data_IF_495055754229
#
_entry.id   IF_495055754229
#
_cell.length_a   1.000
_cell.length_b   1.000
_cell.length_c   1.000
_cell.angle_alpha   90.00
_cell.angle_beta   90.00
_cell.angle_gamma   90.00
#
_symmetry.space_group_name_H-M   'P 1'
#
loop_
_entity.id
_entity.type
_entity.pdbx_description
1 polymer ?
#
# COMPACT_ATOMS: atom_id res chain seq x y z
N UNK A 1 -47.28 -13.28 6.56
CA UNK A 1 -46.95 -14.30 5.52
C UNK A 1 -45.53 -13.43 4.60
N UNK A 2 -44.36 -14.06 5.08
CA UNK A 2 -43.03 -13.61 3.94
C UNK A 2 -43.46 -14.05 2.72
N UNK A 3 -42.78 -13.59 1.91
CA UNK A 3 -43.17 -13.58 0.02
C UNK A 3 -42.08 -15.20 -0.18
N UNK A 4 -42.08 -16.24 0.13
CA UNK A 4 -41.29 -17.34 -0.59
C UNK A 4 -40.52 -16.96 -1.67
N UNK A 5 -41.48 -16.71 -2.98
CA UNK A 5 -40.78 -16.53 -4.41
C UNK A 5 -39.80 -15.66 -4.65
N UNK A 6 -39.10 -14.67 -4.37
CA UNK A 6 -38.28 -14.06 -4.20
C UNK A 6 -37.27 -14.36 -3.58
N UNK A 7 -36.91 -15.34 -2.69
CA UNK A 7 -35.71 -15.85 -2.33
C UNK A 7 -35.15 -16.64 -3.26
N UNK A 8 -36.17 -17.58 -3.93
CA UNK A 8 -35.46 -18.95 -4.64
C UNK A 8 -35.40 -18.40 -6.11
N UNK A 9 -35.38 -17.41 -6.58
CA UNK A 9 -34.94 -16.59 -7.94
C UNK A 9 -33.77 -15.98 -7.80
N UNK A 10 -33.32 -15.46 -6.13
CA UNK A 10 -32.22 -14.84 -6.00
C UNK A 10 -31.18 -15.65 -5.48
N UNK A 11 -31.50 -17.34 -5.17
CA UNK A 11 -30.57 -17.99 -4.94
C UNK A 11 -30.25 -18.85 -6.45
N UNK A 12 -30.99 -18.64 -7.15
CA UNK A 12 -31.21 -19.65 -8.83
C UNK A 12 -30.37 -18.92 -9.07
N UNK A 13 -30.47 -17.03 -9.74
CA UNK A 13 -29.59 -16.43 -10.15
C UNK A 13 -27.96 -16.49 -9.34
N UNK A 14 -27.85 -16.11 -8.27
CA UNK A 14 -26.37 -16.09 -7.92
C UNK A 14 -25.89 -17.73 -7.67
N UNK A 15 -26.48 -18.88 -7.73
CA UNK A 15 -26.10 -20.12 -8.39
C UNK A 15 -25.85 -20.72 -10.17
N UNK A 16 -26.32 -19.96 -10.48
CA UNK A 16 -26.27 -19.56 -12.04
C UNK A 16 -24.98 -19.15 -12.38
N UNK A 17 -24.57 -17.97 -11.92
CA UNK A 17 -23.36 -16.74 -11.74
C UNK A 17 -22.42 -18.17 -11.53
N UNK A 18 -22.45 -18.32 -10.59
CA UNK A 18 -21.23 -19.21 -9.39
C UNK A 18 -20.78 -20.62 -10.67
N UNK A 19 -21.67 -21.29 -11.38
CA UNK A 19 -21.57 -22.30 -12.37
C UNK A 19 -21.03 -21.80 -13.52
N UNK A 20 -21.07 -20.48 -14.00
CA UNK A 20 -19.77 -19.85 -15.59
C UNK A 20 -18.95 -20.10 -14.63
N UNK A 21 -18.62 -18.61 -13.22
CA UNK A 21 -17.54 -18.73 -12.42
C UNK A 21 -16.54 -20.14 -12.63
N UNK A 22 -17.33 -21.44 -12.04
CA UNK A 22 -16.29 -22.59 -11.97
C UNK A 22 -15.98 -23.61 -12.87
N UNK A 23 -17.21 -23.59 -13.88
CA UNK A 23 -16.24 -24.20 -15.52
C UNK A 23 -15.29 -23.34 -15.92
N UNK A 24 -15.14 -21.67 -16.04
CA UNK A 24 -14.37 -21.30 -16.41
C UNK A 24 -12.87 -21.15 -15.60
N UNK A 25 -13.30 -21.39 -14.45
CA UNK A 25 -11.61 -21.61 -13.04
C UNK A 25 -11.31 -23.00 -13.03
N UNK A 26 -11.98 -24.06 -13.62
CA UNK A 26 -11.83 -25.40 -14.08
C UNK A 26 -10.75 -25.32 -15.46
N UNK A 27 -11.54 -25.14 -16.31
CA UNK A 27 -10.95 -25.01 -17.22
C UNK A 27 -9.25 -23.92 -17.37
N UNK A 28 -9.39 -22.63 -17.07
CA UNK A 28 -8.28 -22.31 -16.44
C UNK A 28 -7.30 -22.82 -15.79
N UNK A 29 -7.78 -23.62 -14.50
CA UNK A 29 -7.05 -24.92 -13.36
C UNK A 29 -5.85 -25.30 -14.57
N UNK A 30 -6.94 -26.07 -15.20
CA UNK A 30 -6.39 -27.03 -16.11
C UNK A 30 -5.40 -26.76 -17.54
N UNK A 31 -5.58 -25.65 -18.10
CA UNK A 31 -4.54 -24.84 -18.68
C UNK A 31 -3.25 -24.07 -18.01
N UNK A 32 -3.21 -24.13 -16.62
CA UNK A 32 -2.67 -23.51 -15.29
C UNK A 32 -1.95 -24.12 -15.42
N UNK A 33 -2.00 -25.40 -14.70
CA UNK A 33 -0.72 -26.48 -14.34
C UNK A 33 0.03 -26.40 -15.21
N UNK A 34 -0.08 -26.14 -16.94
CA UNK A 34 1.03 -26.52 -17.36
C UNK A 34 1.91 -25.41 -17.86
N UNK A 35 1.42 -24.16 -17.23
CA UNK A 35 1.68 -23.31 -17.70
C UNK A 35 1.96 -21.79 -16.73
N UNK A 36 1.95 -22.20 -15.64
CA UNK A 36 1.64 -21.48 -14.55
C UNK A 36 2.79 -20.59 -14.39
N UNK A 37 4.19 -20.71 -14.67
CA UNK A 37 5.24 -19.63 -14.70
C UNK A 37 4.53 -18.52 -15.81
N UNK A 38 3.93 -18.52 -16.71
CA UNK A 38 3.43 -17.95 -18.03
C UNK A 38 2.19 -17.17 -17.27
N UNK A 39 1.40 -17.64 -16.33
CA UNK A 39 0.54 -17.09 -15.31
C UNK A 39 0.91 -16.02 -14.73
N UNK A 40 1.65 -16.79 -13.87
CA UNK A 40 2.61 -15.30 -12.81
C UNK A 40 3.44 -14.55 -13.52
N UNK A 41 3.82 -14.74 -14.54
CA UNK A 41 4.67 -14.04 -15.90
C UNK A 41 3.49 -12.67 -15.91
N UNK A 42 2.18 -12.94 -16.32
CA UNK A 42 1.74 -12.04 -17.22
C UNK A 42 0.66 -11.14 -15.23
N UNK A 43 0.14 -12.00 -14.38
CA UNK A 43 0.19 -11.36 -13.37
C UNK A 43 1.07 -9.81 -13.01
N UNK A 44 1.85 -10.39 -13.21
CA UNK A 44 3.85 -9.49 -12.32
C UNK A 44 3.49 -8.26 -13.86
N UNK A 45 3.60 -8.96 -15.11
CA UNK A 45 3.40 -7.89 -15.92
C UNK A 45 1.78 -6.82 -16.03
N UNK A 46 1.05 -7.20 -15.34
CA UNK A 46 -0.18 -6.37 -14.81
C UNK A 46 0.39 -5.56 -14.13
N UNK A 47 0.16 -6.05 -12.70
CA UNK A 47 0.27 -5.50 -10.98
C UNK A 47 1.43 -4.93 -11.12
N UNK A 48 2.71 -5.02 -11.73
CA UNK A 48 4.00 -4.58 -11.12
C UNK A 48 4.17 -3.31 -11.87
N UNK A 49 3.64 -2.88 -13.25
CA UNK A 49 3.97 -1.55 -13.66
C UNK A 49 2.80 -0.23 -12.75
N UNK A 50 1.56 -1.18 -12.56
CA UNK A 50 0.91 -0.27 -11.81
C UNK A 50 1.46 0.19 -10.08
N UNK A 51 1.99 -0.70 -9.32
CA UNK A 51 2.39 -0.49 -8.37
C UNK A 51 3.57 0.20 -8.42
N UNK A 52 4.62 0.05 -9.22
CA UNK A 52 5.90 0.84 -9.08
C UNK A 52 5.25 2.34 -9.73
N UNK A 53 4.29 2.84 -10.74
CA UNK A 53 4.38 3.42 -10.69
C UNK A 53 3.92 4.73 -9.62
N UNK A 54 2.58 3.81 -8.91
CA UNK A 54 1.47 4.49 -7.67
C UNK A 54 3.09 4.86 -6.88
N UNK A 55 3.54 3.87 -6.65
CA UNK A 55 4.68 3.99 -5.50
C UNK A 55 5.94 5.45 -5.64
N UNK A 56 6.10 5.41 -7.08
CA UNK A 56 6.74 6.85 -7.36
C UNK A 56 5.95 8.21 -7.29
N UNK A 57 4.84 7.76 -7.46
CA UNK A 57 3.87 9.19 -7.31
C UNK A 57 3.71 9.39 -6.13
N UNK A 58 3.34 8.88 -5.41
CA UNK A 58 2.84 8.64 -3.59
C UNK A 58 3.12 9.67 -3.19
N UNK A 59 4.25 10.43 -3.32
CA UNK A 59 5.67 11.11 -2.71
C UNK A 59 5.97 10.69 -1.67
N UNK A 60 7.32 10.95 -0.93
CA UNK A 60 8.17 10.11 0.16
C UNK A 60 7.95 11.39 0.99
N UNK A 61 8.14 11.34 2.23
CA UNK A 61 8.98 12.19 3.16
C UNK A 61 10.18 12.82 2.68
N UNK A 62 10.15 13.85 2.83
CA UNK A 62 11.47 14.75 2.51
C UNK A 62 12.60 14.69 3.75
N UNK A 63 12.17 14.03 5.04
CA UNK A 63 12.88 13.97 5.80
C UNK A 63 14.11 12.21 6.02
N UNK A 64 13.31 11.46 5.30
CA UNK A 64 13.85 9.56 5.16
C UNK A 64 14.78 9.95 4.08
N UNK A 65 15.04 11.03 3.39
CA UNK A 65 16.33 11.38 2.48
C UNK A 65 15.65 10.89 0.81
N UNK A 66 16.32 11.41 -0.28
CA UNK A 66 16.52 11.14 -1.24
C UNK A 66 16.54 9.22 -1.87
N UNK A 67 16.47 8.41 -1.12
CA UNK A 67 17.07 7.18 -0.82
C UNK A 67 15.48 5.72 -1.63
N UNK A 68 14.12 6.37 -1.82
CA UNK A 68 13.08 5.67 -1.54
C UNK A 68 12.55 5.81 -3.11
N UNK A 69 13.10 6.94 -3.93
CA UNK A 69 12.20 7.16 -5.50
C UNK A 69 12.98 6.82 -6.16
N UNK A 70 14.94 6.85 -6.58
CA UNK A 70 15.42 6.81 -7.48
C UNK A 70 15.52 5.25 -8.09
N UNK A 71 15.82 4.57 -6.54
CA UNK A 71 15.81 3.05 -6.74
C UNK A 71 14.26 2.28 -7.48
N UNK A 72 13.19 2.87 -7.20
CA UNK A 72 12.00 2.51 -8.03
C UNK A 72 12.00 2.94 -9.24
N UNK A 73 11.97 4.51 -9.53
CA UNK A 73 12.24 4.62 -10.84
C UNK A 73 13.13 3.66 -11.58
N UNK A 74 14.86 3.38 -11.05
CA UNK A 74 15.44 2.26 -11.72
C UNK A 74 15.38 1.32 -11.63
N UNK A 75 14.23 0.77 -10.97
CA UNK A 75 13.89 -0.95 -11.01
C UNK A 75 12.44 -1.01 -11.86
N UNK A 76 11.93 -0.23 -12.09
CA UNK A 76 10.61 0.33 -13.08
C UNK A 76 11.12 0.19 -14.24
N UNK A 77 12.47 1.03 -14.88
CA UNK A 77 12.83 0.94 -15.95
C UNK A 77 13.43 -0.09 -16.52
N UNK A 78 14.32 -0.75 -15.38
CA UNK A 78 15.17 -2.21 -15.62
C UNK A 78 13.89 -3.32 -15.94
N UNK A 79 12.88 -3.40 -15.55
CA UNK A 79 11.47 -4.11 -15.57
C UNK A 79 10.86 -4.21 -16.98
N UNK A 80 10.73 -2.55 -17.36
CA UNK A 80 10.24 -2.74 -18.96
C UNK A 80 11.19 -2.85 -19.61
N UNK A 81 12.17 -2.71 -19.74
CA UNK A 81 13.66 -3.32 -20.23
C UNK A 81 13.58 -4.76 -20.36
N UNK A 82 13.33 -5.34 -19.68
CA UNK A 82 13.53 -6.56 -19.16
C UNK A 82 12.24 -7.45 -19.84
N UNK A 83 10.99 -6.94 -20.04
CA UNK A 83 9.73 -7.44 -20.26
C UNK A 83 10.26 -7.03 -22.05
N UNK A 84 10.67 -6.21 -22.72
CA UNK A 84 10.97 -5.72 -23.81
C UNK A 84 11.73 -6.62 -24.41
N UNK A 85 12.74 -6.91 -23.72
CA UNK A 85 14.42 -7.66 -24.02
C UNK A 85 13.73 -9.33 -24.08
N UNK A 86 12.57 -9.80 -22.99
CA UNK A 86 11.96 -11.34 -23.60
C UNK A 86 10.74 -11.33 -24.36
N UNK A 87 10.57 -10.29 -24.51
CA UNK A 87 9.88 -10.39 -25.84
C UNK A 87 9.93 -10.41 -27.27
N UNK A 88 11.43 -9.56 -27.00
CA UNK A 88 12.14 -9.51 -28.78
C UNK A 88 13.04 -10.51 -28.64
N UNK A 89 13.93 -10.97 -27.36
CA UNK A 89 14.86 -12.36 -27.48
C UNK A 89 14.11 -13.30 -27.31
N UNK A 90 13.20 -13.88 -26.74
CA UNK A 90 12.40 -15.46 -27.32
C UNK A 90 11.86 -15.56 -28.45
N UNK A 91 11.34 -14.93 -29.25
CA UNK A 91 10.62 -14.86 -29.89
C UNK A 91 11.51 -14.08 -31.46
N UNK A 92 12.65 -13.88 -31.67
CA UNK A 92 13.91 -13.34 -32.57
C UNK A 92 14.45 -14.30 -33.60
N UNK A 93 13.72 -15.92 -33.05
CA UNK A 93 14.67 -16.75 -34.23
C UNK A 93 13.14 -16.95 -34.84
N UNK A 94 13.25 -16.33 -36.29
CA UNK A 94 12.31 -16.78 -37.19
C UNK A 94 12.88 -18.17 -37.93
N UNK A 95 11.84 -19.03 -37.55
CA UNK A 95 12.10 -20.60 -38.13
C UNK A 95 11.41 -20.12 -39.85
N UNK A 96 12.57 -20.07 -41.03
CA UNK A 96 11.85 -19.72 -42.16
C UNK A 96 11.65 -21.25 -42.78
N UNK A 97 10.86 -21.83 -41.92
CA UNK A 97 10.43 -23.17 -42.79
C UNK A 97 9.05 -23.72 -42.22
N UNK A 98 8.23 -22.70 -41.77
CA UNK A 98 6.84 -22.81 -41.31
C UNK A 98 5.82 -21.60 -42.11
N UNK A 99 6.37 -20.84 -42.55
CA UNK A 99 5.70 -20.01 -43.40
C UNK A 99 4.06 -19.31 -42.89
N UNK A 100 4.31 -19.04 -41.37
CA UNK A 100 2.99 -18.66 -40.56
C UNK A 100 3.14 -17.43 -40.57
N UNK A 101 1.96 -16.53 -40.59
CA UNK A 101 2.54 -15.36 -40.06
C UNK A 101 2.05 -15.19 -38.47
N UNK A 102 3.20 -14.86 -38.02
CA UNK A 102 3.83 -14.76 -36.46
C UNK A 102 2.75 -13.52 -35.93
N UNK A 103 1.90 -13.87 -35.15
CA UNK A 103 1.24 -12.95 -34.62
C UNK A 103 1.77 -12.37 -33.23
N UNK A 104 3.35 -12.45 -33.11
CA UNK A 104 4.32 -12.22 -31.68
C UNK A 104 3.85 -10.64 -31.66
N UNK A 105 4.17 -9.81 -33.04
CA UNK A 105 4.42 -8.67 -33.26
C UNK A 105 3.01 -7.91 -32.23
N UNK A 106 1.74 -8.37 -32.77
CA UNK A 106 0.59 -8.55 -31.73
C UNK A 106 0.65 -7.99 -30.72
N UNK A 107 0.99 -9.91 -29.78
CA UNK A 107 0.85 -9.68 -28.92
C UNK A 107 1.40 -9.08 -27.88
N UNK A 108 3.05 -8.89 -28.49
CA UNK A 108 3.95 -7.76 -28.03
C UNK A 108 3.06 -6.32 -27.78
N UNK A 109 2.31 -5.65 -28.80
CA UNK A 109 1.82 -4.27 -28.86
C UNK A 109 0.63 -4.33 -27.79
N UNK A 110 0.04 -5.83 -27.62
CA UNK A 110 -1.10 -5.88 -26.72
C UNK A 110 -0.81 -5.72 -25.53
N UNK A 111 0.25 -6.45 -24.96
CA UNK A 111 1.08 -6.35 -23.51
C UNK A 111 1.54 -5.36 -23.34
N UNK A 112 2.28 -4.48 -24.26
CA UNK A 112 2.86 -3.08 -23.99
C UNK A 112 1.69 -2.23 -23.40
N UNK A 113 0.64 -2.23 -24.13
CA UNK A 113 -0.45 -1.21 -24.05
C UNK A 113 -1.07 -1.53 -22.46
N UNK A 114 -1.67 -2.88 -22.51
CA UNK A 114 -1.90 -3.15 -21.03
C UNK A 114 -0.71 -2.50 -20.13
N UNK A 115 0.11 -2.91 -20.21
CA UNK A 115 1.07 -2.42 -18.99
C UNK A 115 1.01 -1.01 -19.06
N UNK A 116 0.96 0.28 -20.64
CA UNK A 116 1.17 1.14 -20.24
C UNK A 116 -0.15 1.79 -19.32
N UNK A 117 -1.49 1.14 -19.96
CA UNK A 117 -2.62 1.58 -19.11
C UNK A 117 -2.36 1.39 -17.79
N UNK A 118 -1.95 0.25 -17.39
CA UNK A 118 -1.92 -0.18 -15.96
C UNK A 118 -0.85 0.77 -15.26
N UNK A 119 0.40 1.25 -15.66
CA UNK A 119 1.17 2.23 -15.12
C UNK A 119 0.67 3.66 -14.97
N UNK A 120 -0.15 3.88 -16.10
CA UNK A 120 -1.16 5.57 -15.84
C UNK A 120 -1.98 5.62 -15.07
N UNK A 121 -2.76 4.23 -14.71
CA UNK A 121 -3.93 4.11 -13.75
C UNK A 121 -3.35 4.26 -12.05
N UNK A 122 -1.68 3.73 -11.92
CA UNK A 122 -1.38 4.15 -10.81
C UNK A 122 -0.83 5.10 -10.76
N UNK A 123 -0.08 5.92 -11.85
CA UNK A 123 0.33 6.98 -11.88
C UNK A 123 -0.54 8.15 -11.07
N UNK A 124 -1.92 7.90 -11.69
CA UNK A 124 -2.83 8.77 -11.10
C UNK A 124 -3.62 8.47 -9.78
N UNK A 125 -3.48 6.98 -9.55
CA UNK A 125 -3.71 6.74 -7.91
C UNK A 125 -2.82 7.33 -6.95
N UNK A 126 -1.54 7.27 -7.34
CA UNK A 126 -0.40 7.62 -6.52
C UNK A 126 -0.63 9.54 -6.63
N UNK A 127 -0.97 10.11 -7.65
CA UNK A 127 -1.21 11.70 -6.91
C UNK A 127 -2.40 11.87 -6.52
N UNK A 128 -3.58 11.04 -6.60
CA UNK A 128 -4.88 11.22 -5.67
C UNK A 128 -4.35 11.23 -4.39
N UNK A 129 -3.17 10.09 -4.01
CA UNK A 129 -3.19 9.90 -2.51
C UNK A 129 -1.68 10.68 -1.80
N UNK A 130 -1.05 11.33 -2.98
CA UNK A 130 -0.11 11.81 -2.97
C UNK A 130 -0.53 13.27 -1.85
N UNK A 131 -1.47 13.96 -1.40
CA UNK A 131 -1.75 15.15 -0.45
C UNK A 131 -2.05 14.85 0.75
N UNK A 132 -2.83 13.42 0.67
CA UNK A 132 -3.21 12.78 1.99
C UNK A 132 -1.99 12.33 2.95
N UNK A 133 -0.52 11.56 2.05
CA UNK A 133 0.43 11.63 2.61
C UNK A 133 0.73 12.74 2.94
N UNK A 134 1.42 13.76 2.18
CA UNK A 134 1.83 14.60 2.43
C UNK A 134 1.40 15.59 3.39
N UNK A 135 0.49 15.82 4.09
CA UNK A 135 -0.59 16.22 5.43
C UNK A 135 -0.09 15.45 6.32
N UNK A 136 0.22 13.86 6.52
CA UNK A 136 0.53 13.17 7.40
C UNK A 136 1.85 13.22 7.52
N UNK A 137 2.64 13.79 6.64
CA UNK A 137 3.95 13.80 7.13
C UNK A 137 4.27 15.42 7.84
N UNK A 138 2.86 16.34 7.58
CA UNK A 138 3.47 17.62 7.95
C UNK A 138 2.70 17.61 9.55
N UNK A 139 1.66 16.58 10.10
CA UNK A 139 1.47 16.67 11.13
C UNK A 139 1.89 15.55 11.92
N UNK A 140 3.01 14.61 11.28
CA UNK A 140 4.19 13.60 11.98
C UNK A 140 5.24 14.93 12.40
N UNK A 141 5.63 15.52 11.28
CA UNK A 141 6.61 16.87 11.56
C UNK A 141 6.39 18.05 12.76
N UNK A 142 5.16 18.89 13.04
CA UNK A 142 4.49 19.35 14.04
C UNK A 142 4.51 18.37 15.15
N UNK A 143 3.99 17.57 15.38
CA UNK A 143 3.82 16.26 16.72
C UNK A 143 5.11 16.23 17.42
N UNK A 144 6.32 15.96 16.41
CA UNK A 144 8.17 15.66 16.51
C UNK A 144 8.46 16.61 17.14
N UNK A 145 7.94 18.17 16.34
CA UNK A 145 8.32 19.48 17.17
C UNK A 145 8.06 19.49 18.83
N UNK A 146 6.52 19.26 18.62
CA UNK A 146 5.67 19.87 19.82
C UNK A 146 6.54 18.98 21.13
N UNK A 147 7.08 17.54 20.63
CA UNK A 147 7.31 16.21 21.58
C UNK A 147 8.46 17.30 22.07
N UNK A 148 9.15 17.70 21.28
CA UNK A 148 11.14 18.28 21.38
C UNK A 148 10.92 19.12 22.27
N UNK A 149 10.28 20.05 21.96
CA UNK A 149 9.85 21.77 22.49
C UNK A 149 9.10 21.35 24.18
N UNK A 150 8.36 20.00 24.24
CA UNK A 150 8.42 19.91 25.73
C UNK A 150 9.23 19.32 26.51
N UNK A 151 9.86 18.71 25.88
CA UNK A 151 11.58 17.75 26.36
C UNK A 151 11.14 16.11 26.12
N UNK A 152 10.03 15.78 25.89
CA UNK A 152 9.86 14.27 25.54
C UNK A 152 10.01 13.56 24.31
N UNK A 153 11.11 12.62 25.16
CA UNK A 153 12.22 12.14 24.47
C UNK A 153 11.37 10.40 24.16
N UNK A 154 11.62 9.59 23.21
CA UNK A 154 11.29 8.53 23.36
C UNK A 154 12.42 7.63 23.94
N UNK A 155 12.61 6.79 24.61
CA UNK A 155 13.40 6.28 25.23
C UNK A 155 13.80 4.71 24.64
N UNK A 156 13.26 4.17 23.32
CA UNK A 156 13.30 3.12 22.83
C UNK A 156 13.30 2.04 23.40
N UNK A 157 12.94 0.70 22.73
CA UNK A 157 12.79 -0.61 23.44
C UNK A 157 11.26 -1.37 23.10
N UNK A 158 11.36 -2.39 23.54
CA UNK A 158 9.64 -3.01 23.47
C UNK A 158 8.31 -2.47 23.81
N UNK A 159 8.71 -1.30 24.88
CA UNK A 159 7.54 -0.61 25.80
C UNK A 159 6.96 0.47 25.66
N UNK A 160 7.47 1.08 24.17
CA UNK A 160 7.26 2.33 23.67
C UNK A 160 7.06 3.83 24.95
N UNK A 161 8.57 3.33 25.88
CA UNK A 161 8.50 4.40 26.81
C UNK A 161 8.67 5.70 26.43
N UNK A 162 8.29 6.91 27.04
CA UNK A 162 8.73 8.09 26.78
C UNK A 162 8.85 8.84 28.23
N UNK A 163 10.21 9.53 28.08
CA UNK A 163 10.53 10.47 28.75
C UNK A 163 10.05 12.07 28.67
N UNK A 164 9.85 12.39 29.91
CA UNK A 164 9.30 13.94 30.21
C UNK A 164 10.71 14.83 30.50
N UNK A 165 10.71 15.77 30.21
CA UNK A 165 12.09 16.86 30.87
C UNK A 165 12.35 16.91 31.67
N UNK A 166 11.50 16.67 32.96
CA UNK A 166 11.55 16.20 34.41
C UNK A 166 12.46 14.95 34.69
N UNK A 167 12.74 14.10 33.37
CA UNK A 167 12.74 12.99 33.63
C UNK A 167 12.13 11.64 33.46
N UNK A 168 10.93 11.75 33.95
CA UNK A 168 9.47 10.89 34.25
C UNK A 168 9.65 9.80 33.43
N UNK A 169 9.45 8.95 33.55
CA UNK A 169 9.53 7.53 32.45
C UNK A 169 7.89 7.50 32.32
N UNK A 170 7.01 7.26 31.60
CA UNK A 170 5.51 7.18 30.67
C UNK A 170 5.23 6.44 29.57
N UNK A 171 4.36 5.51 29.50
CA UNK A 171 4.23 4.67 28.45
C UNK A 171 2.24 5.25 28.43
N UNK A 172 2.31 4.78 27.08
CA UNK A 172 0.81 5.42 26.40
C UNK A 172 0.28 4.27 27.32
N UNK A 173 -1.16 4.72 28.16
CA UNK A 173 -2.04 3.46 28.50
C UNK A 173 -3.19 3.52 27.92
N UNK A 174 -4.09 4.52 27.35
CA UNK A 174 -4.55 4.38 26.60
C UNK A 174 -5.25 5.93 25.85
N UNK A 175 -6.28 5.42 24.31
CA UNK A 175 -6.34 6.81 23.80
C UNK A 175 -7.97 7.08 23.74
N UNK A 176 -8.45 7.78 24.68
CA UNK A 176 -9.72 8.22 24.53
C UNK A 176 -10.16 8.96 23.82
N UNK A 177 -11.05 8.66 23.52
CA UNK A 177 -12.49 9.06 22.45
C UNK A 177 -12.43 10.86 22.10
N UNK A 178 -11.85 11.98 23.29
CA UNK A 178 -11.93 13.01 23.40
C UNK A 178 -10.80 13.68 23.37
N UNK A 179 -10.22 12.75 22.10
CA UNK A 179 -8.45 13.67 21.45
C UNK A 179 -7.59 13.93 22.73
N UNK A 180 -7.58 12.90 23.53
CA UNK A 180 -6.68 13.07 24.82
C UNK A 180 -5.84 11.38 24.64
N UNK A 181 -4.39 11.47 24.59
CA UNK A 181 -4.12 10.49 24.80
C UNK A 181 -3.39 10.30 26.65
N UNK A 182 -3.80 9.25 26.82
CA UNK A 182 -3.31 8.81 28.08
C UNK A 182 -1.88 8.08 28.60
N UNK A 183 -1.02 9.13 29.14
CA UNK A 183 0.29 8.69 29.24
C UNK A 183 0.43 7.96 31.01
N UNK A 184 0.38 7.21 31.44
CA UNK A 184 0.68 6.20 32.90
C UNK A 184 1.88 6.09 33.02
N UNK A 185 2.82 6.86 34.23
CA UNK A 185 3.57 7.06 34.70
C UNK A 185 4.32 5.87 35.09
N UNK A 186 5.36 5.01 35.03
CA UNK A 186 6.27 3.80 34.96
C UNK A 186 6.32 4.33 36.47
N UNK A 187 6.02 3.09 37.89
CA UNK A 187 6.64 2.83 39.20
C UNK A 187 5.70 3.89 40.05
N UNK A 188 4.52 4.85 39.01
CA UNK A 188 3.58 5.48 40.01
C UNK A 188 2.39 4.89 39.84
N UNK A 189 1.55 4.40 41.00
CA UNK A 189 -0.15 4.53 40.92
C UNK A 189 -0.95 5.25 40.63
N UNK A 190 -1.88 5.81 39.80
CA UNK A 190 -2.62 6.76 39.92
C UNK A 190 -2.61 8.04 39.19
N UNK A 191 -0.93 8.07 39.00
CA UNK A 191 0.09 9.30 38.18
C UNK A 191 -0.22 9.39 36.88
N UNK A 192 -0.82 10.01 35.91
CA UNK A 192 -0.82 10.32 34.68
C UNK A 192 -0.59 11.77 34.11
N UNK A 193 -0.12 11.68 32.51
CA UNK A 193 -0.02 12.68 32.09
C UNK A 193 -0.99 12.84 30.87
N UNK A 194 -1.08 13.95 30.09
CA UNK A 194 -1.92 13.76 28.81
C UNK A 194 -1.60 14.50 27.76
N UNK A 195 -1.89 14.33 26.98
CA UNK A 195 -1.25 14.34 25.09
C UNK A 195 -2.67 14.86 24.38
N UNK A 196 -2.97 15.93 24.48
CA UNK A 196 -4.10 16.30 23.40
C UNK A 196 -3.99 16.40 22.13
N UNK A 197 -4.69 16.37 21.64
CA UNK A 197 -4.52 16.57 20.07
C UNK A 197 -5.61 17.67 19.23
N UNK A 198 -5.64 17.83 17.85
CA UNK A 198 -6.73 18.12 17.18
C UNK A 198 -7.38 17.74 16.56
N UNK A 199 -8.45 17.93 15.48
CA UNK A 199 -9.64 17.09 15.01
C UNK A 199 -8.18 16.77 13.28
N UNK A 200 -7.31 17.13 13.30
CA UNK A 200 -6.00 16.87 12.37
C UNK A 200 -5.22 15.56 12.99
N UNK A 201 -5.36 15.66 14.17
CA UNK A 201 -4.34 14.83 14.68
C UNK A 201 -2.94 15.48 15.39
N UNK A 202 -2.88 16.85 15.51
CA UNK A 202 -1.93 17.46 15.49
C UNK A 202 -1.69 17.54 17.43
N UNK A 203 -0.69 17.48 17.59
CA UNK A 203 -0.48 18.30 19.40
C UNK A 203 -0.56 19.44 19.70
N UNK A 204 -1.83 19.81 20.37
CA UNK A 204 -1.85 21.22 21.07
C UNK A 204 -1.66 21.22 22.16
N UNK A 205 -1.68 20.64 23.09
CA UNK A 205 -1.19 20.52 24.52
C UNK A 205 -0.65 19.18 25.64
N UNK A 206 0.58 19.23 26.09
CA UNK A 206 0.70 18.64 27.08
C UNK A 206 0.43 18.71 28.81
N UNK A 207 -0.01 18.02 29.37
CA UNK A 207 0.00 18.16 31.03
C UNK A 207 0.70 17.33 31.30
N UNK A 208 1.85 17.71 32.30
CA UNK A 208 2.93 16.89 32.78
C UNK A 208 1.88 15.61 34.42
N UNK A 209 2.14 14.81 34.68
CA UNK A 209 1.72 14.56 35.58
C UNK A 209 2.06 14.96 36.82
N UNK A 210 3.20 15.92 36.84
CA UNK A 210 3.65 16.73 37.93
C UNK A 210 2.62 17.64 38.32
N UNK A 211 1.84 18.48 37.63
CA UNK A 211 0.87 19.17 37.24
C UNK A 211 -0.84 19.11 38.25
N UNK A 212 -0.59 17.60 38.30
CA UNK A 212 -2.10 16.97 38.81
C UNK A 212 -2.49 16.50 39.95
#
# INVERSE_FOLDING_TARGET
MLNSDNDLVRILSRSAVAGVGFSAGRDFYKGMKNNAFLIVAALVLLVAPFMLARMVTQGHDAREGQKSTLPAIGLGAIFLLLIYFLITGGYGERNPATGSTDNSGTIALVLLMISSLAAALGTLMGLSERPKRLRGFRIAADNERFLQDNGIRNLGGESQALRDAAGTEMVIDDERRDNEIVLKVVGRRMKRAFLTHDDEGRFIQYIPAEGL
#
